data_IF_792092803759
#
_entry.id   IF_792092803759
#
_cell.length_a   1.000
_cell.length_b   1.000
_cell.length_c   1.000
_cell.angle_alpha   90.00
_cell.angle_beta   90.00
_cell.angle_gamma   90.00
#
_symmetry.space_group_name_H-M   'P 1'
#
loop_
_entity.id
_entity.type
_entity.pdbx_description
1 polymer ?
#
# COMPACT_ATOMS: atom_id res chain seq x y z
N UNK A 1 -27.63 19.53 -10.07
CA UNK A 1 -27.84 20.05 -8.99
C UNK A 1 -27.12 18.40 -8.41
N UNK A 2 -26.23 17.84 -7.97
CA UNK A 2 -26.06 16.75 -7.43
C UNK A 2 -26.19 17.02 -5.54
N UNK A 3 -26.93 15.75 -5.20
CA UNK A 3 -27.27 15.65 -3.71
C UNK A 3 -25.99 15.01 -3.09
N UNK A 4 -25.66 14.70 -1.33
CA UNK A 4 -25.14 14.23 -0.96
C UNK A 4 -25.38 12.59 -1.11
N UNK A 5 -24.09 11.47 -1.43
CA UNK A 5 -24.18 10.29 -1.57
C UNK A 5 -24.51 10.24 -3.18
N UNK A 6 -24.29 11.11 -3.65
CA UNK A 6 -24.69 10.91 -5.49
C UNK A 6 -23.26 10.09 -6.48
N UNK A 7 -23.36 9.56 -6.88
CA UNK A 7 -22.39 8.52 -7.69
C UNK A 7 -22.09 9.65 -8.82
N UNK A 8 -21.08 10.31 -9.01
CA UNK A 8 -20.36 11.70 -9.77
C UNK A 8 -18.92 11.04 -10.67
N UNK A 9 -18.34 10.32 -10.25
CA UNK A 9 -17.59 9.98 -11.50
C UNK A 9 -17.26 8.42 -10.89
N UNK A 10 -17.03 7.45 -11.86
CA UNK A 10 -16.89 6.41 -12.07
C UNK A 10 -15.70 5.70 -13.05
N UNK A 11 -14.54 5.19 -12.10
CA UNK A 11 -13.60 4.47 -13.11
C UNK A 11 -13.41 3.23 -13.28
N UNK A 12 -12.97 2.92 -14.58
CA UNK A 12 -13.22 1.80 -15.14
C UNK A 12 -12.37 0.75 -14.26
N UNK A 13 -12.95 -0.63 -14.17
CA UNK A 13 -11.76 -1.00 -13.18
C UNK A 13 -11.28 -2.30 -13.61
N UNK A 14 -11.05 -2.00 -15.09
CA UNK A 14 -10.32 -3.19 -15.74
C UNK A 14 -9.08 -3.38 -15.52
N UNK A 15 -8.55 -2.48 -14.99
CA UNK A 15 -6.73 -2.58 -14.61
C UNK A 15 -6.59 -3.59 -13.49
N UNK A 16 -7.90 -3.03 -12.48
CA UNK A 16 -7.75 -3.28 -11.27
C UNK A 16 -8.16 -5.13 -11.12
N UNK A 17 -9.06 -5.42 -11.81
CA UNK A 17 -9.97 -6.72 -12.00
C UNK A 17 -8.71 -7.17 -12.99
N UNK A 18 -8.19 -7.40 -13.65
CA UNK A 18 -6.72 -7.93 -14.79
C UNK A 18 -5.68 -8.10 -13.53
N UNK A 19 -5.73 -7.39 -12.73
CA UNK A 19 -4.70 -7.45 -11.53
C UNK A 19 -4.88 -8.22 -10.62
N UNK A 20 -6.30 -8.58 -10.38
CA UNK A 20 -6.90 -9.22 -9.28
C UNK A 20 -6.28 -11.01 -10.16
N UNK A 21 -6.76 -10.96 -11.28
CA UNK A 21 -6.94 -12.24 -12.16
C UNK A 21 -5.80 -12.53 -11.79
N UNK A 22 -4.33 -11.85 -12.10
CA UNK A 22 -2.86 -12.46 -12.35
C UNK A 22 -2.27 -12.22 -11.32
N UNK A 23 -2.89 -11.87 -10.24
CA UNK A 23 -2.67 -12.15 -8.42
C UNK A 23 -2.92 -13.41 -7.97
N UNK A 24 -4.25 -14.14 -8.38
CA UNK A 24 -4.63 -15.02 -7.93
C UNK A 24 -4.28 -16.31 -9.28
N UNK A 25 -3.63 -15.93 -10.38
CA UNK A 25 -3.06 -17.13 -10.96
C UNK A 25 -1.38 -17.21 -10.20
N UNK A 26 -1.04 -16.28 -9.63
CA UNK A 26 0.50 -16.41 -9.00
C UNK A 26 0.50 -16.92 -7.82
N UNK A 27 -1.37 -17.18 -6.66
CA UNK A 27 -1.08 -17.67 -5.59
C UNK A 27 -1.36 -19.08 -6.16
N UNK A 28 -2.17 -19.69 -6.90
CA UNK A 28 -2.40 -20.94 -7.20
C UNK A 28 -0.80 -21.65 -7.40
N UNK A 29 0.00 -20.87 -8.30
CA UNK A 29 1.40 -21.37 -8.61
C UNK A 29 2.17 -21.24 -7.59
N UNK A 30 1.99 -20.33 -6.50
CA UNK A 30 2.64 -20.24 -5.24
C UNK A 30 2.48 -21.57 -4.02
N UNK A 31 0.93 -21.55 -4.29
CA UNK A 31 0.36 -23.10 -3.34
C UNK A 31 1.02 -24.61 -4.19
N UNK A 32 1.03 -24.46 -5.06
CA UNK A 32 1.40 -25.37 -5.93
C UNK A 32 2.54 -25.88 -5.86
N UNK A 33 3.73 -25.06 -5.58
CA UNK A 33 5.26 -24.81 -4.95
C UNK A 33 4.91 -25.24 -3.52
N UNK A 34 4.38 -24.80 -2.75
CA UNK A 34 4.27 -24.98 -1.10
C UNK A 34 3.79 -26.22 -0.93
N UNK A 35 2.95 -26.79 -1.70
CA UNK A 35 3.09 -28.27 -1.60
C UNK A 35 3.98 -29.36 -2.33
N UNK A 36 4.28 -29.22 -3.18
CA UNK A 36 5.73 -30.08 -3.61
C UNK A 36 6.54 -29.90 -3.11
N UNK A 37 7.33 -28.50 -2.25
CA UNK A 37 8.27 -28.72 -0.79
C UNK A 37 7.93 -29.12 0.09
N UNK A 38 6.41 -29.08 0.77
CA UNK A 38 6.34 -30.35 1.78
C UNK A 38 6.29 -31.51 1.80
N UNK A 39 5.71 -32.58 0.15
CA UNK A 39 6.25 -33.64 0.15
C UNK A 39 7.19 -33.45 -0.38
N UNK A 40 8.27 -32.91 -0.67
CA UNK A 40 9.69 -33.35 -1.10
C UNK A 40 10.45 -33.18 0.54
N UNK A 41 10.13 -32.56 1.52
CA UNK A 41 10.64 -32.34 2.57
C UNK A 41 9.81 -33.79 3.64
N UNK A 42 8.81 -33.92 3.30
CA UNK A 42 8.58 -35.53 4.10
C UNK A 42 9.41 -36.53 3.22
N UNK A 43 9.32 -36.88 2.25
CA UNK A 43 10.44 -37.69 1.75
C UNK A 43 11.89 -37.58 1.87
N UNK A 44 12.46 -36.62 1.94
CA UNK A 44 13.76 -36.57 2.74
C UNK A 44 14.06 -36.63 4.49
N UNK A 45 12.57 -36.74 4.72
CA UNK A 45 12.91 -36.22 6.67
C UNK A 45 12.84 -38.01 6.49
N UNK A 46 11.83 -38.82 5.84
CA UNK A 46 11.79 -40.27 6.05
C UNK A 46 13.42 -40.53 5.42
N UNK A 47 13.99 -40.56 4.14
CA UNK A 47 15.46 -41.10 4.23
C UNK A 47 15.97 -40.66 5.32
N UNK A 48 15.99 -39.41 6.10
CA UNK A 48 16.95 -39.47 6.82
C UNK A 48 17.03 -40.34 8.46
N UNK A 49 15.31 -40.31 8.39
CA UNK A 49 15.25 -41.28 9.66
C UNK A 49 15.55 -42.93 9.27
N UNK A 50 15.24 -43.15 7.60
CA UNK A 50 15.73 -44.58 7.34
C UNK A 50 17.20 -44.67 7.61
N UNK A 51 18.49 -43.58 7.27
CA UNK A 51 19.45 -43.38 7.19
C UNK A 51 19.61 -43.35 9.15
N UNK A 52 19.36 -43.03 10.06
CA UNK A 52 19.62 -43.51 11.54
C UNK A 52 19.34 -44.65 11.80
N UNK A 53 18.47 -45.33 11.37
CA UNK A 53 18.04 -46.50 11.43
C UNK A 53 19.04 -47.30 11.36
N UNK A 54 19.73 -47.42 9.82
CA UNK A 54 21.23 -48.08 9.77
C UNK A 54 22.38 -47.88 10.19
N UNK A 55 22.10 -46.50 10.21
CA UNK A 55 23.52 -46.43 11.13
C UNK A 55 23.41 -46.62 12.72
N UNK A 56 22.43 -46.44 13.33
CA UNK A 56 22.17 -47.23 15.12
C UNK A 56 22.66 -49.02 14.59
N UNK A 57 22.07 -49.56 13.63
CA UNK A 57 22.73 -50.96 13.52
C UNK A 57 23.60 -51.21 13.17
N UNK A 58 24.37 -50.20 12.30
CA UNK A 58 25.72 -50.70 13.04
C UNK A 58 26.30 -50.29 14.10
N UNK A 59 26.20 -49.07 14.72
CA UNK A 59 26.56 -48.54 16.24
C UNK A 59 26.54 -50.04 16.75
N UNK A 60 24.99 -50.68 16.89
CA UNK A 60 24.58 -51.58 17.66
C UNK A 60 26.00 -53.00 17.73
N UNK A 61 25.89 -53.10 16.59
CA UNK A 61 26.79 -54.15 15.98
C UNK A 61 28.05 -54.02 16.34
N UNK A 62 29.26 -52.98 16.28
CA UNK A 62 30.43 -52.50 16.66
C UNK A 62 29.80 -52.30 18.01
N UNK A 63 28.96 -52.09 18.71
CA UNK A 63 29.40 -51.91 20.49
C UNK A 63 29.41 -53.48 20.49
N UNK A 64 28.44 -54.30 20.14
CA UNK A 64 28.77 -55.85 20.64
C UNK A 64 29.88 -56.67 20.45
N UNK A 65 30.67 -56.04 19.17
CA UNK A 65 31.75 -56.76 18.60
C UNK A 65 33.17 -56.45 19.29
N UNK A 66 33.14 -55.04 19.95
CA UNK A 66 34.40 -54.31 20.72
C UNK A 66 33.89 -54.87 22.35
N UNK A 67 32.59 -55.11 22.82
CA UNK A 67 32.34 -55.92 24.06
C UNK A 67 33.03 -57.04 23.99
N UNK A 68 32.82 -58.27 23.09
CA UNK A 68 33.29 -59.53 22.56
C UNK A 68 34.54 -59.60 22.91
N UNK A 69 35.57 -58.52 22.24
CA UNK A 69 37.29 -58.75 21.98
C UNK A 69 37.95 -58.19 23.44
N UNK A 70 37.38 -57.85 24.33
CA UNK A 70 37.91 -58.37 25.95
C UNK A 70 38.93 -58.84 26.14
N UNK A 71 38.69 -60.19 25.74
CA UNK A 71 39.36 -61.59 25.79
C UNK A 71 40.66 -61.73 24.77
N UNK A 72 40.59 -60.64 23.65
CA UNK A 72 41.33 -60.82 22.84
C UNK A 72 42.55 -60.17 23.00
N UNK A 73 43.61 -59.90 21.84
CA UNK A 73 44.91 -59.37 22.24
C UNK A 73 45.22 -57.85 22.12
N UNK A 74 45.76 -56.84 22.51
CA UNK A 74 45.41 -55.67 23.31
C UNK A 74 45.42 -54.98 21.62
N UNK A 75 46.27 -55.60 20.16
CA UNK A 75 46.07 -54.58 18.76
C UNK A 75 44.48 -54.99 18.59
N UNK A 76 43.75 -56.04 18.55
CA UNK A 76 42.72 -56.74 18.39
C UNK A 76 41.48 -55.71 19.08
N UNK A 77 41.48 -55.41 20.19
CA UNK A 77 40.88 -54.82 21.22
C UNK A 77 40.90 -53.31 20.71
N UNK A 78 42.47 -52.95 20.54
CA UNK A 78 42.21 -51.18 19.87
C UNK A 78 41.89 -50.95 18.33
N UNK A 79 41.57 -51.72 17.74
CA UNK A 79 40.79 -52.00 16.69
C UNK A 79 39.38 -52.02 16.42
N UNK A 80 38.61 -52.82 17.37
CA UNK A 80 37.71 -52.93 17.47
C UNK A 80 37.17 -51.27 18.34
N UNK A 81 38.14 -51.26 19.26
CA UNK A 81 37.39 -49.38 19.83
C UNK A 81 37.84 -48.67 18.60
N UNK A 82 38.65 -48.15 17.78
CA UNK A 82 38.48 -47.39 16.97
C UNK A 82 37.30 -47.84 15.68
N UNK A 83 36.55 -49.22 15.45
CA UNK A 83 35.22 -49.16 15.01
C UNK A 83 33.82 -48.79 15.42
N UNK A 84 33.99 -49.07 16.76
CA UNK A 84 33.22 -48.59 17.75
C UNK A 84 32.75 -47.15 17.48
N UNK A 85 34.43 -46.15 17.99
CA UNK A 85 34.45 -44.85 17.99
C UNK A 85 33.78 -44.63 16.29
N UNK A 86 34.07 -44.98 15.33
CA UNK A 86 34.02 -44.42 14.31
C UNK A 86 32.17 -44.67 14.40
N UNK A 87 31.59 -45.96 14.76
CA UNK A 87 30.10 -45.71 14.33
C UNK A 87 29.44 -44.97 15.15
N UNK A 88 30.08 -44.47 16.39
CA UNK A 88 29.44 -43.86 17.04
C UNK A 88 29.50 -42.39 16.60
N UNK A 89 30.44 -41.80 15.98
CA UNK A 89 30.72 -40.11 14.81
C UNK A 89 29.68 -40.44 14.37
N UNK A 90 29.41 -41.68 13.23
CA UNK A 90 28.37 -41.51 12.00
C UNK A 90 27.41 -41.75 12.30
N UNK A 91 26.84 -41.97 13.98
CA UNK A 91 25.13 -42.15 14.30
C UNK A 91 25.24 -40.33 14.54
N UNK A 92 26.17 -40.10 15.56
CA UNK A 92 25.92 -38.67 16.17
C UNK A 92 25.33 -37.70 14.50
N UNK A 93 26.26 -37.84 13.72
CA UNK A 93 26.65 -37.05 12.79
C UNK A 93 25.25 -37.29 11.49
N UNK A 94 24.57 -38.12 11.65
CA UNK A 94 23.40 -39.11 10.77
C UNK A 94 22.40 -38.03 11.69
N UNK A 95 22.24 -38.36 13.25
CA UNK A 95 21.17 -37.25 13.53
C UNK A 95 21.51 -35.68 13.83
N UNK A 96 22.42 -34.78 13.74
CA UNK A 96 22.77 -34.03 13.51
C UNK A 96 22.35 -33.13 12.39
N UNK A 97 22.66 -33.88 11.35
CA UNK A 97 22.40 -34.04 10.06
C UNK A 97 20.72 -33.96 9.89
N UNK A 98 19.69 -34.64 10.46
CA UNK A 98 17.89 -34.84 10.36
C UNK A 98 17.82 -33.40 11.60
N UNK A 99 18.50 -32.88 12.50
CA UNK A 99 17.96 -32.02 13.38
C UNK A 99 18.56 -30.74 12.70
N UNK A 100 19.51 -30.04 11.70
CA UNK A 100 19.73 -29.05 11.07
C UNK A 100 18.74 -29.08 9.72
N UNK A 101 18.83 -30.55 9.00
CA UNK A 101 17.33 -30.03 8.13
C UNK A 101 16.16 -29.85 8.82
N UNK A 102 16.06 -30.21 9.40
CA UNK A 102 14.43 -29.76 10.09
C UNK A 102 14.10 -28.40 10.31
N UNK A 103 15.46 -27.69 10.76
CA UNK A 103 15.44 -26.16 11.00
C UNK A 103 15.32 -25.24 9.60
N UNK A 104 16.42 -26.05 8.72
CA UNK A 104 16.05 -25.55 7.40
C UNK A 104 14.95 -25.72 6.61
N UNK A 105 14.01 -26.46 6.61
CA UNK A 105 13.11 -26.97 6.15
C UNK A 105 11.96 -26.35 6.77
N UNK A 106 11.64 -25.97 8.32
CA UNK A 106 11.16 -25.15 9.36
C UNK A 106 10.64 -23.42 8.63
N UNK A 107 12.42 -23.17 8.30
CA UNK A 107 12.74 -22.02 7.75
C UNK A 107 12.18 -21.52 6.68
N UNK A 108 12.30 -22.46 5.64
CA UNK A 108 11.86 -22.34 4.02
C UNK A 108 10.28 -22.76 4.32
N UNK A 109 9.75 -23.42 4.80
CA UNK A 109 8.47 -23.46 5.24
C UNK A 109 7.47 -22.00 5.31
N UNK A 110 8.37 -21.29 6.31
CA UNK A 110 8.13 -20.15 7.02
C UNK A 110 8.10 -19.24 6.05
N UNK A 111 8.98 -19.19 5.34
CA UNK A 111 9.38 -18.14 4.40
C UNK A 111 8.75 -18.04 3.10
N UNK A 112 7.77 -19.36 2.15
CA UNK A 112 7.26 -19.58 1.90
C UNK A 112 5.29 -19.31 1.83
N UNK A 113 5.18 -20.09 3.25
CA UNK A 113 3.96 -18.96 4.08
C UNK A 113 3.84 -17.76 4.26
N UNK A 114 4.86 -16.94 4.28
CA UNK A 114 5.02 -15.75 4.06
C UNK A 114 4.65 -14.71 2.45
N UNK A 115 5.25 -15.23 1.82
CA UNK A 115 4.41 -15.27 0.38
C UNK A 115 3.66 -15.40 0.39
N UNK A 116 3.28 -16.68 0.54
CA UNK A 116 1.35 -16.53 0.31
C UNK A 116 0.38 -16.14 0.96
N UNK A 117 0.49 -15.27 2.30
CA UNK A 117 0.34 -14.41 2.57
C UNK A 117 0.45 -13.10 2.35
N UNK A 118 1.44 -12.49 1.94
CA UNK A 118 1.59 -11.45 1.53
C UNK A 118 0.93 -11.15 -0.10
N UNK A 119 0.78 -12.56 -1.15
CA UNK A 119 -0.32 -12.20 -2.58
C UNK A 119 -1.78 -12.32 -1.73
N UNK A 120 -2.14 -13.02 -0.81
CA UNK A 120 -3.52 -12.55 0.09
C UNK A 120 -3.56 -11.45 0.14
N UNK A 121 -3.08 -10.65 0.43
CA UNK A 121 -3.09 -9.08 1.40
C UNK A 121 -3.10 -8.47 -0.10
N UNK A 122 -2.35 -8.57 -0.85
CA UNK A 122 -2.28 -7.78 -2.29
C UNK A 122 -3.60 -8.01 -2.83
N UNK A 123 -4.35 -9.25 -3.43
CA UNK A 123 -5.64 -9.66 -3.64
C UNK A 123 -6.81 -8.63 -2.66
N UNK A 124 -6.50 -8.71 -1.65
CA UNK A 124 -7.64 -8.06 -0.25
C UNK A 124 -7.46 -6.67 -0.99
N UNK A 125 -6.36 -5.81 -0.85
CA UNK A 125 -6.30 -4.55 -1.33
C UNK A 125 -6.78 -4.50 -2.48
N UNK A 126 -6.59 -4.79 -3.54
CA UNK A 126 -7.12 -4.78 -4.83
C UNK A 126 -8.52 -5.08 -4.73
N UNK A 127 -9.11 -5.71 -3.73
CA UNK A 127 -10.66 -5.85 -3.73
C UNK A 127 -11.07 -4.61 -3.35
N UNK A 128 -10.76 -4.31 -2.25
CA UNK A 128 -10.79 -2.95 -1.57
C UNK A 128 -10.97 -1.47 -2.20
N UNK A 129 -9.97 -1.60 -3.47
CA UNK A 129 -10.14 -0.51 -4.15
C UNK A 129 -11.29 -0.56 -5.15
N UNK A 130 -11.60 -1.71 -5.46
CA UNK A 130 -13.19 -1.82 -6.18
C UNK A 130 -13.96 -0.69 -6.01
N UNK A 131 -14.79 -0.80 -4.58
CA UNK A 131 -16.03 0.31 -4.55
C UNK A 131 -15.59 1.70 -4.33
N UNK A 132 -14.38 2.05 -4.24
CA UNK A 132 -13.41 3.49 -4.17
C UNK A 132 -13.23 4.09 -5.48
N UNK A 133 -13.61 3.18 -6.58
CA UNK A 133 -13.46 3.42 -8.12
C UNK A 133 -15.02 3.94 -8.51
N UNK A 134 -16.05 3.99 -7.61
CA UNK A 134 -17.18 5.02 -7.68
C UNK A 134 -17.07 6.17 -6.70
N UNK A 135 -16.78 7.40 -7.27
CA UNK A 135 -16.43 8.42 -6.14
C UNK A 135 -17.67 9.24 -6.38
N UNK A 136 -18.33 9.61 -4.65
CA UNK A 136 -19.21 9.95 -4.58
C UNK A 136 -19.30 11.27 -4.04
N UNK A 137 -20.32 12.14 -4.36
CA UNK A 137 -20.25 13.70 -3.52
C UNK A 137 -20.30 13.66 -2.13
N UNK A 138 -19.79 14.27 -1.45
CA UNK A 138 -19.97 14.54 -0.04
C UNK A 138 -20.82 15.46 0.52
N UNK A 139 -21.01 16.41 -0.37
CA UNK A 139 -21.97 17.69 -0.33
C UNK A 139 -22.78 17.82 -1.35
N UNK A 140 -23.90 18.13 -1.12
CA UNK A 140 -24.72 18.95 -2.02
C UNK A 140 -24.08 19.58 -3.09
N UNK A 141 -24.61 20.22 -4.08
CA UNK A 141 -23.93 21.44 -4.90
C UNK A 141 -24.06 21.23 -6.57
N UNK A 142 -23.19 21.68 -7.07
CA UNK A 142 -23.23 21.97 -8.45
C UNK A 142 -21.84 21.20 -9.03
N UNK A 143 -21.86 20.19 -9.67
CA UNK A 143 -21.06 19.25 -10.12
C UNK A 143 -20.15 20.08 -10.76
N UNK A 144 -18.49 20.99 -10.91
CA UNK A 144 -18.07 21.32 -12.16
C UNK A 144 -16.77 20.23 -12.51
N UNK A 145 -16.50 19.92 -13.60
CA UNK A 145 -15.54 18.92 -14.37
C UNK A 145 -14.13 20.10 -14.54
N UNK A 146 -13.18 19.64 -13.98
CA UNK A 146 -11.65 20.18 -14.01
C UNK A 146 -11.05 20.10 -15.31
N UNK A 147 -10.42 21.26 -15.98
CA UNK A 147 -9.53 21.05 -16.61
C UNK A 147 -8.31 19.60 -16.50
N UNK A 148 -7.56 19.20 -17.35
CA UNK A 148 -6.49 18.39 -17.87
C UNK A 148 -5.38 19.76 -17.39
N UNK A 149 -4.37 19.52 -16.49
CA UNK A 149 -3.72 20.38 -16.42
C UNK A 149 -2.33 20.47 -17.26
N UNK A 150 -2.32 18.26 -18.06
CA UNK A 150 -1.48 18.97 -19.26
C UNK A 150 -1.85 19.16 -20.52
N UNK A 151 -3.62 19.23 -20.49
CA UNK A 151 -3.93 19.31 -22.02
C UNK A 151 -4.57 20.99 -22.32
N UNK A 152 -5.10 21.28 -21.26
CA UNK A 152 -5.80 22.45 -20.76
C UNK A 152 -7.32 22.37 -21.15
N UNK A 153 -7.52 21.07 -21.24
CA UNK A 153 -8.49 20.71 -22.11
C UNK A 153 -9.64 20.04 -20.48
N UNK A 154 -11.06 20.48 -20.91
CA UNK A 154 -11.86 19.54 -20.23
C UNK A 154 -11.69 18.18 -19.96
N UNK A 155 -12.03 17.60 -19.04
CA UNK A 155 -11.52 15.91 -18.58
C UNK A 155 -12.97 15.53 -19.60
N UNK A 156 -13.24 14.52 -20.22
CA UNK A 156 -13.76 13.37 -21.12
C UNK A 156 -14.11 11.86 -20.56
N UNK A 157 -15.04 11.51 -20.50
CA UNK A 157 -15.21 9.64 -20.40
C UNK A 157 -14.46 9.49 -21.39
N UNK A 158 -13.66 8.32 -20.77
CA UNK A 158 -12.34 7.91 -21.68
C UNK A 158 -10.89 8.41 -21.44
N UNK A 159 -10.59 9.23 -21.03
CA UNK A 159 -9.27 9.76 -20.38
C UNK A 159 -8.66 9.42 -19.54
N UNK A 160 -7.59 9.47 -19.38
CA UNK A 160 -6.71 8.39 -18.50
C UNK A 160 -6.10 9.57 -17.55
N UNK A 161 -6.25 9.18 -15.68
CA UNK A 161 -6.74 9.88 -15.17
C UNK A 161 -5.66 9.59 -14.04
N UNK A 162 -4.51 10.72 -13.32
CA UNK A 162 -3.42 9.91 -12.47
C UNK A 162 -3.51 9.83 -11.07
N UNK A 163 -3.07 9.38 -10.46
CA UNK A 163 -3.75 9.74 -8.66
C UNK A 163 -2.52 11.01 -8.35
N UNK A 164 -3.69 11.70 -7.82
CA UNK A 164 -3.36 13.44 -7.65
C UNK A 164 -3.89 14.50 -8.13
N UNK A 165 -4.71 13.74 -9.50
CA UNK A 165 -5.12 14.51 -10.08
C UNK A 165 -6.63 14.84 -10.02
N UNK A 166 -6.93 16.17 -9.90
CA UNK A 166 -7.84 16.49 -9.26
C UNK A 166 -8.95 16.65 -10.62
N UNK A 167 -10.38 15.86 -10.52
CA UNK A 167 -10.89 15.57 -11.57
C UNK A 167 -12.23 16.38 -11.73
N UNK A 168 -12.60 16.71 -10.64
CA UNK A 168 -13.70 17.64 -10.29
C UNK A 168 -14.21 18.38 -9.21
N UNK A 169 -14.73 19.57 -8.70
CA UNK A 169 -15.24 20.17 -7.77
C UNK A 169 -16.25 20.21 -7.59
N UNK A 170 -16.95 20.39 -6.52
CA UNK A 170 -18.74 20.43 -5.94
C UNK A 170 -18.12 21.62 -5.10
N UNK A 171 -17.73 23.15 -5.47
CA UNK A 171 -18.35 24.00 -4.51
C UNK A 171 -19.18 24.34 -3.52
N UNK A 172 -18.70 24.87 -2.22
CA UNK A 172 -19.98 25.12 -1.43
C UNK A 172 -20.69 26.30 -1.58
N UNK A 173 -22.26 26.38 -1.38
CA UNK A 173 -22.56 27.45 -2.14
C UNK A 173 -23.52 28.26 -1.25
N UNK A 174 -23.14 27.53 0.45
CA UNK A 174 -23.71 28.54 1.12
C UNK A 174 -22.61 29.31 1.38
N UNK A 175 -22.11 29.79 1.30
CA UNK A 175 -21.23 30.95 1.50
C UNK A 175 -20.56 31.38 -0.24
N UNK A 176 -21.19 32.93 -0.16
CA UNK A 176 -20.18 33.42 -1.42
C UNK A 176 -19.54 35.12 -0.61
N UNK A 177 -17.99 35.06 -1.46
CA UNK A 177 -17.56 36.24 -1.38
C UNK A 177 -16.99 36.66 -2.51
N UNK A 178 -17.11 38.32 -2.22
CA UNK A 178 -17.40 38.92 -3.46
C UNK A 178 -15.69 39.48 -3.18
N UNK A 179 -14.67 39.33 -4.20
CA UNK A 179 -13.29 39.62 -4.36
C UNK A 179 -13.22 41.17 -5.02
N UNK A 180 -12.94 42.51 -4.39
CA UNK A 180 -13.38 43.54 -4.85
C UNK A 180 -11.54 44.75 -4.97
N UNK A 181 -11.14 45.53 -4.99
CA UNK A 181 -10.31 46.37 -5.20
C UNK A 181 -10.38 47.63 -5.00
N UNK A 182 -10.22 48.18 -3.43
CA UNK A 182 -9.98 49.63 -3.26
C UNK A 182 -8.87 50.57 -3.50
N UNK A 183 -9.17 52.04 -3.93
CA UNK A 183 -7.87 52.71 -4.26
C UNK A 183 -6.85 52.75 -2.69
N UNK A 184 -5.81 53.15 -3.03
CA UNK A 184 -5.08 53.55 -1.63
C UNK A 184 -5.74 54.94 -0.87
N UNK A 185 -6.56 55.73 -1.46
CA UNK A 185 -7.13 56.79 -0.45
C UNK A 185 -8.10 56.33 0.09
N UNK A 186 -9.03 55.11 -0.30
CA UNK A 186 -9.83 54.52 0.65
C UNK A 186 -9.97 53.94 1.65
N UNK A 187 -8.36 53.12 1.60
CA UNK A 187 -8.20 52.44 2.35
C UNK A 187 -8.17 52.71 4.05
N UNK A 188 -8.01 54.00 3.71
CA UNK A 188 -7.82 54.18 5.92
C UNK A 188 -9.28 54.45 5.97
N UNK A 189 -10.41 54.59 5.12
CA UNK A 189 -12.21 54.46 5.66
C UNK A 189 -12.79 52.74 5.90
N UNK A 190 -12.13 51.72 5.40
CA UNK A 190 -12.64 50.91 5.24
C UNK A 190 -11.68 50.02 6.29
N UNK A 191 -12.45 49.21 7.32
CA UNK A 191 -12.31 48.27 8.37
C UNK A 191 -13.05 46.87 8.04
N UNK A 192 -12.65 46.12 8.42
CA UNK A 192 -12.75 44.63 8.92
C UNK A 192 -14.58 44.73 9.59
N UNK A 193 -15.62 43.85 9.00
CA UNK A 193 -16.77 44.22 9.89
C UNK A 193 -17.63 45.73 9.33
N UNK A 194 -16.55 46.60 8.89
CA UNK A 194 -17.86 47.37 7.78
C UNK A 194 -19.15 46.43 7.03
N UNK A 195 -20.30 47.02 7.35
CA UNK A 195 -21.49 46.37 6.39
C UNK A 195 -21.49 46.98 5.01
N UNK A 196 -21.54 46.58 3.91
CA UNK A 196 -21.58 46.93 2.78
C UNK A 196 -22.67 46.38 1.89
N UNK A 197 -23.02 47.25 0.39
CA UNK A 197 -24.18 46.78 -0.17
C UNK A 197 -23.40 45.94 -1.63
N UNK A 198 -23.76 45.14 -2.20
CA UNK A 198 -22.85 44.72 -2.96
C UNK A 198 -24.05 44.70 -4.16
N UNK A 199 -24.11 44.76 -5.38
CA UNK A 199 -24.79 45.43 -6.54
C UNK A 199 -23.96 44.30 -7.84
N UNK A 200 -24.91 43.64 -8.15
CA UNK A 200 -24.26 42.80 -9.32
C UNK A 200 -25.08 43.22 -10.96
N UNK A 201 -23.83 44.08 -11.99
CA UNK A 201 -24.16 44.56 -12.88
C UNK A 201 -24.97 43.74 -14.17
N UNK A 202 -25.17 42.28 -13.53
CA UNK A 202 -26.01 41.23 -14.36
C UNK A 202 -27.87 41.52 -13.60
N UNK A 203 -28.36 41.87 -12.56
CA UNK A 203 -28.30 42.15 -11.67
C UNK A 203 -28.73 43.39 -11.08
N UNK A 204 -28.84 44.65 -11.35
CA UNK A 204 -28.73 46.17 -11.30
C UNK A 204 -29.51 46.43 -9.56
N UNK A 205 -31.15 45.43 -10.05
CA UNK A 205 -32.41 45.91 -9.02
C UNK A 205 -31.95 45.22 -7.51
N UNK A 206 -31.01 43.88 -7.51
CA UNK A 206 -30.55 42.89 -6.39
C UNK A 206 -30.03 43.74 -5.82
N UNK A 207 -29.84 44.76 -4.24
CA UNK A 207 -28.78 45.08 -3.67
C UNK A 207 -28.68 43.40 -2.83
N UNK A 208 -27.23 42.84 -2.48
CA UNK A 208 -26.77 42.02 -1.49
C UNK A 208 -26.37 42.72 -0.24
N UNK A 209 -26.80 42.27 0.72
CA UNK A 209 -25.85 42.64 2.01
C UNK A 209 -24.80 41.66 2.73
N UNK A 210 -23.53 42.39 2.74
CA UNK A 210 -22.52 41.78 2.78
C UNK A 210 -21.58 42.09 3.75
N UNK A 211 -20.25 41.80 4.74
CA UNK A 211 -19.48 42.28 6.08
C UNK A 211 -18.42 42.17 5.25
N UNK A 212 -17.22 43.21 5.21
CA UNK A 212 -16.04 43.31 5.11
C UNK A 212 -15.56 42.00 5.93
N UNK A 213 -14.79 40.63 5.23
CA UNK A 213 -14.43 40.06 5.76
C UNK A 213 -12.63 39.91 5.88
N UNK A 214 -12.20 41.16 5.09
CA UNK A 214 -10.64 40.74 5.10
C UNK A 214 -10.45 42.07 4.37
N UNK A 215 -9.30 42.88 4.59
CA UNK A 215 -8.53 43.51 4.17
C UNK A 215 -6.83 43.75 3.91
N UNK A 216 -6.64 43.60 2.69
CA UNK A 216 -5.46 43.41 2.16
C UNK A 216 -4.43 43.99 2.61
N UNK A 217 -3.34 43.76 3.36
CA UNK A 217 -2.58 44.77 4.34
C UNK A 217 -1.78 45.28 3.23
N UNK A 218 -1.19 44.93 1.69
CA UNK A 218 -0.02 45.24 0.87
C UNK A 218 -1.20 45.62 -0.12
N UNK A 219 -0.56 46.66 -0.69
CA UNK A 219 -1.18 47.33 -1.77
C UNK A 219 -0.13 46.64 -2.94
N UNK A 220 -0.46 46.36 -4.24
CA UNK A 220 -0.10 46.34 -5.60
C UNK A 220 -0.44 46.74 -6.49
N UNK A 221 -0.19 46.87 -7.42
CA UNK A 221 -0.88 47.82 -8.67
C UNK A 221 -1.36 47.45 -9.64
N UNK A 222 -2.57 48.02 -10.01
CA UNK A 222 -4.09 47.84 -10.52
C UNK A 222 -3.84 46.96 -11.62
N UNK A 223 -3.00 47.54 -12.25
CA UNK A 223 -2.36 46.80 -13.86
C UNK A 223 -1.07 46.88 -14.19
N UNK A 224 -0.21 46.24 -14.72
CA UNK A 224 1.01 46.51 -15.40
C UNK A 224 1.22 47.57 -16.09
N UNK A 225 0.38 48.20 -16.64
CA UNK A 225 0.54 49.59 -17.73
C UNK A 225 0.10 50.75 -16.85
N UNK A 226 -0.02 50.60 -15.80
CA UNK A 226 -0.26 51.87 -15.08
C UNK A 226 0.41 51.60 -13.61
N UNK A 227 1.11 51.21 -13.30
CA UNK A 227 1.87 51.13 -12.02
C UNK A 227 1.82 52.17 -10.87
N UNK A 228 1.79 53.12 -11.35
CA UNK A 228 1.02 54.41 -10.42
C UNK A 228 -0.29 54.19 -9.59
N UNK A 229 -1.53 53.41 -10.45
CA UNK A 229 -2.41 53.05 -9.09
C UNK A 229 -2.19 52.04 -8.19
N UNK A 230 -2.02 52.17 -7.04
CA UNK A 230 -1.91 51.40 -5.89
C UNK A 230 -3.50 50.76 -5.31
N UNK A 231 -3.47 49.48 -5.41
CA UNK A 231 -5.17 48.96 -5.06
C UNK A 231 -4.41 47.92 -3.58
N UNK A 232 -5.70 47.66 -2.83
CA UNK A 232 -5.47 46.81 -1.51
C UNK A 232 -6.51 45.72 -2.21
N UNK A 233 -6.77 44.26 -2.14
CA UNK A 233 -7.78 43.69 -2.28
C UNK A 233 -8.38 43.49 -1.03
N UNK A 234 -9.82 43.57 -0.46
CA UNK A 234 -11.05 43.49 -0.18
C UNK A 234 -12.01 42.32 -0.50
N UNK A 235 -12.14 41.29 0.69
CA UNK A 235 -12.86 40.78 0.72
C UNK A 235 -14.50 40.63 1.24
N UNK A 236 -15.38 40.78 0.67
CA UNK A 236 -17.00 40.57 1.51
C UNK A 236 -17.32 39.53 1.34
N UNK A 237 -18.13 38.41 2.14
CA UNK A 237 -18.32 37.90 2.62
C UNK A 237 -20.41 38.58 2.84
N UNK A 238 -20.74 37.80 1.38
CA UNK A 238 -22.59 37.69 1.45
C UNK A 238 -23.10 36.49 2.54
#
# INVERSE_FOLDING_TARGET
MIQEGDSVIQLDPADVTKYIVDRETALESQLASLEKMMVNQENRDSEAESTIKSELATYELRKLTYEAAKFESERTKRIKELEFQQATIQLNLAKRRLELNSIINENDLKIQQIRVEQIKKDIQNAYDIIPQLTIRSTIPGIFQITRNRRTDQLLKIGDEVYRGNTMASVPDLTWMKVETQINENDFLRIKKGDKVLVRLDALPEVAFEGEISNVGLFCHAKDRNKPRQKVFDVEVRL
#
